data_IF_835767613772
#
_entry.id   IF_835767613772
#
_cell.length_a   1.000
_cell.length_b   1.000
_cell.length_c   1.000
_cell.angle_alpha   90.00
_cell.angle_beta   90.00
_cell.angle_gamma   90.00
#
_symmetry.space_group_name_H-M   'P 1'
#
loop_
_entity.id
_entity.type
_entity.pdbx_description
1 polymer ?
#
# COMPACT_ATOMS: atom_id res chain seq x y z
N UNK A 1 -12.27 -18.62 -5.17
CA UNK A 1 -11.25 -18.17 -3.96
C UNK A 1 -10.09 -17.96 -4.94
N UNK A 2 -9.15 -17.27 -5.38
CA UNK A 2 -7.94 -17.38 -6.06
C UNK A 2 -6.72 -18.45 -5.02
N UNK A 3 -6.35 -18.13 -5.73
CA UNK A 3 -4.65 -18.93 -5.57
C UNK A 3 -3.93 -17.91 -4.51
N UNK A 4 -3.47 -19.19 -3.59
CA UNK A 4 -2.67 -17.94 -2.24
C UNK A 4 -1.14 -18.36 -2.94
N UNK A 5 -0.30 -17.38 -1.91
CA UNK A 5 1.07 -17.97 -1.88
C UNK A 5 1.35 -17.25 -0.86
N UNK A 6 2.63 -17.73 -0.33
CA UNK A 6 2.98 -17.17 1.21
C UNK A 6 4.78 -16.95 0.90
N UNK A 7 5.04 -16.53 1.75
CA UNK A 7 6.48 -16.69 2.34
C UNK A 7 7.20 -15.90 3.26
N UNK A 8 8.04 -16.71 3.95
CA UNK A 8 8.17 -16.59 5.20
C UNK A 8 9.54 -15.40 5.71
N UNK A 9 9.44 -14.53 6.47
CA UNK A 9 10.89 -13.93 6.80
C UNK A 9 10.82 -13.78 7.68
N UNK A 10 12.17 -13.21 8.71
CA UNK A 10 12.76 -12.48 9.48
C UNK A 10 12.67 -10.84 9.52
N UNK A 11 11.94 -10.38 10.46
CA UNK A 11 12.28 -8.55 10.17
C UNK A 11 13.38 -8.54 10.72
N UNK A 12 14.23 -7.16 9.87
CA UNK A 12 15.37 -7.36 9.84
C UNK A 12 15.95 -5.79 10.48
N UNK A 13 16.98 -5.91 11.09
CA UNK A 13 16.93 -4.61 11.52
C UNK A 13 16.69 -2.93 10.95
N UNK A 14 17.00 -3.23 9.78
CA UNK A 14 16.72 -1.56 9.06
C UNK A 14 15.44 -1.78 8.87
N UNK A 15 14.25 -2.29 8.55
CA UNK A 15 12.82 -2.41 8.96
C UNK A 15 12.36 -2.07 10.14
N UNK A 16 13.14 -1.70 11.16
CA UNK A 16 12.18 -1.38 12.48
C UNK A 16 12.32 -0.22 12.62
N UNK A 17 11.55 0.06 13.25
CA UNK A 17 11.26 1.20 14.22
C UNK A 17 12.54 1.94 15.59
N UNK A 18 12.30 2.79 15.98
CA UNK A 18 13.10 3.20 17.09
C UNK A 18 11.81 2.74 18.14
N UNK A 19 10.83 1.89 17.89
CA UNK A 19 10.06 1.16 18.98
C UNK A 19 10.28 -0.49 19.06
N UNK A 20 11.10 -0.97 18.27
CA UNK A 20 11.74 -2.20 17.42
C UNK A 20 10.52 -2.92 16.61
N UNK A 21 9.54 -1.58 15.98
CA UNK A 21 8.02 -2.45 15.18
C UNK A 21 8.92 -2.50 13.76
N UNK A 22 7.98 -3.31 13.09
CA UNK A 22 7.98 -3.00 11.83
C UNK A 22 7.73 -1.23 11.24
N UNK A 23 8.78 -1.01 10.09
CA UNK A 23 7.54 0.14 9.72
C UNK A 23 6.99 -0.34 8.20
N UNK A 24 5.64 0.23 8.42
CA UNK A 24 4.19 -0.16 7.75
C UNK A 24 4.70 0.11 6.19
N UNK A 25 5.34 1.22 6.34
CA UNK A 25 5.73 1.37 5.04
C UNK A 25 6.22 0.08 4.12
N UNK A 26 7.39 -0.33 4.92
CA UNK A 26 8.14 -1.80 4.22
C UNK A 26 7.28 -3.21 4.27
N UNK A 27 6.26 -3.37 5.25
CA UNK A 27 4.99 -3.98 5.16
C UNK A 27 4.58 -3.82 3.96
N UNK A 28 3.84 -2.95 3.50
CA UNK A 28 3.77 -2.88 1.61
C UNK A 28 4.63 -3.31 0.78
N UNK A 29 5.75 -3.08 0.76
CA UNK A 29 6.97 -3.41 0.19
C UNK A 29 6.97 -4.75 0.01
N UNK A 30 7.30 -5.45 1.22
CA UNK A 30 7.12 -7.04 1.41
C UNK A 30 6.03 -7.43 0.72
N UNK A 31 4.76 -7.18 1.43
CA UNK A 31 3.45 -7.80 0.86
C UNK A 31 3.66 -7.62 -1.35
N UNK A 32 3.80 -6.29 -1.63
CA UNK A 32 4.31 -6.35 -2.94
C UNK A 32 5.35 -7.30 -3.42
N UNK A 33 6.33 -7.29 -2.95
CA UNK A 33 7.32 -8.45 -3.36
C UNK A 33 6.64 -10.02 -3.02
N UNK A 34 6.13 -10.33 -1.91
CA UNK A 34 5.46 -11.40 -2.01
C UNK A 34 4.10 -11.81 -3.43
N UNK A 35 3.76 -10.37 -3.96
CA UNK A 35 2.59 -10.90 -5.05
C UNK A 35 3.78 -10.45 -6.55
N UNK A 36 3.81 -10.51 -6.35
CA UNK A 36 5.19 -10.36 -7.63
C UNK A 36 5.63 -11.57 -7.90
N UNK A 37 5.92 -12.10 -6.75
CA UNK A 37 6.58 -13.71 -6.80
C UNK A 37 5.66 -14.65 -7.27
N UNK A 38 4.37 -14.38 -6.66
CA UNK A 38 3.42 -15.13 -7.32
C UNK A 38 3.27 -14.88 -8.79
N UNK A 39 3.17 -13.77 -8.74
CA UNK A 39 2.98 -13.42 -10.43
C UNK A 39 3.80 -14.29 -11.99
N UNK A 40 5.44 -14.14 -11.31
CA UNK A 40 6.22 -15.07 -11.97
C UNK A 40 6.19 -16.32 -11.84
N UNK A 41 5.66 -16.94 -10.73
CA UNK A 41 5.60 -18.12 -10.54
C UNK A 41 4.43 -18.91 -11.37
N UNK A 42 3.68 -18.05 -11.51
CA UNK A 42 2.28 -17.71 -12.61
C UNK A 42 2.14 -17.50 -14.04
N UNK A 43 3.60 -17.24 -14.52
CA UNK A 43 3.88 -16.89 -16.04
C UNK A 43 3.66 -15.21 -16.24
N UNK A 44 2.62 -14.55 -15.49
CA UNK A 44 2.26 -13.46 -15.39
C UNK A 44 2.93 -12.24 -14.71
N UNK A 45 4.24 -11.85 -15.20
CA UNK A 45 4.64 -11.09 -13.87
C UNK A 45 4.90 -9.97 -14.83
N UNK A 46 5.17 -8.82 -13.93
CA UNK A 46 4.79 -6.96 -14.49
C UNK A 46 5.31 -7.30 -15.74
N UNK A 47 6.52 -7.52 -16.29
CA UNK A 47 7.81 -7.53 -17.11
C UNK A 47 6.81 -8.80 -18.20
N UNK A 48 6.58 -9.65 -18.18
CA UNK A 48 5.51 -10.49 -19.16
C UNK A 48 3.99 -9.48 -19.61
N UNK A 49 3.39 -9.16 -18.75
CA UNK A 49 2.14 -8.09 -18.97
C UNK A 49 2.48 -6.96 -19.75
N UNK A 50 3.73 -6.47 -19.51
CA UNK A 50 4.23 -5.19 -20.40
C UNK A 50 4.32 -5.82 -21.90
N UNK A 51 4.98 -6.41 -21.88
CA UNK A 51 5.49 -7.22 -23.32
C UNK A 51 4.72 -7.84 -23.85
N UNK A 52 3.99 -8.55 -23.58
CA UNK A 52 2.48 -9.01 -24.44
C UNK A 52 1.20 -8.12 -24.62
N UNK A 53 0.92 -7.40 -23.58
CA UNK A 53 -0.16 -6.30 -23.64
C UNK A 53 -0.02 -5.36 -24.07
N UNK A 54 1.22 -4.43 -23.31
CA UNK A 54 1.88 -2.85 -23.49
C UNK A 54 0.77 -2.57 -21.99
N UNK A 55 0.51 -3.10 -20.94
CA UNK A 55 -0.17 -3.24 -20.03
C UNK A 55 0.80 -2.85 -18.63
N UNK A 56 0.64 -2.07 -17.90
CA UNK A 56 1.12 -2.21 -16.44
C UNK A 56 -0.15 -2.10 -15.43
N UNK A 57 0.35 -2.42 -14.28
CA UNK A 57 -0.24 -2.64 -12.63
C UNK A 57 -0.42 -1.61 -11.74
N UNK A 58 -1.43 -0.86 -11.90
CA UNK A 58 -1.25 0.45 -11.02
C UNK A 58 -2.25 0.30 -9.51
N UNK A 59 -1.64 0.49 -8.36
CA UNK A 59 -2.69 0.26 -7.43
C UNK A 59 -3.31 1.75 -7.07
N UNK A 60 -4.36 1.65 -6.87
CA UNK A 60 -5.15 2.87 -6.90
C UNK A 60 -5.92 3.31 -4.89
N UNK A 61 -6.11 2.05 -4.03
CA UNK A 61 -6.60 1.81 -3.20
C UNK A 61 -5.74 0.56 -2.00
N UNK A 62 -5.61 1.30 -0.68
CA UNK A 62 -5.56 0.26 0.23
C UNK A 62 -6.44 0.55 1.64
N UNK A 63 -6.63 -0.77 2.06
CA UNK A 63 -7.88 -0.81 2.92
C UNK A 63 -6.52 -1.26 4.44
N UNK A 64 -6.16 -1.23 5.24
CA UNK A 64 -5.06 -1.80 5.99
C UNK A 64 -5.72 -1.75 7.51
N UNK A 65 -6.09 -3.02 8.43
CA UNK A 65 -5.96 -3.26 9.31
C UNK A 65 -5.02 -3.59 10.29
N UNK A 66 -4.50 -3.03 11.08
CA UNK A 66 -3.89 -3.76 12.20
C UNK A 66 -3.87 -3.84 13.46
N UNK A 67 -3.99 -5.26 14.31
CA UNK A 67 -3.94 -5.70 14.86
C UNK A 67 -2.77 -5.22 16.01
N UNK A 68 -1.78 -5.51 15.66
CA UNK A 68 -0.59 -5.46 16.09
C UNK A 68 0.83 -5.24 14.74
N UNK A 69 1.84 -4.46 15.21
CA UNK A 69 2.73 -4.80 14.01
C UNK A 69 3.78 -5.76 14.75
N UNK A 70 4.43 -6.48 13.80
CA UNK A 70 5.91 -7.41 14.01
C UNK A 70 6.99 -6.76 14.49
N UNK A 71 7.33 -7.46 15.31
CA UNK A 71 8.96 -6.73 16.31
C UNK A 71 10.14 -7.33 15.51
N UNK A 72 11.48 -6.38 15.51
CA UNK A 72 12.41 -7.00 15.61
C UNK A 72 12.77 -8.21 15.27
N UNK A 73 13.39 -9.43 14.51
CA UNK A 73 14.04 -10.63 14.54
C UNK A 73 12.67 -11.55 14.95
N UNK A 74 11.04 -11.19 15.26
CA UNK A 74 10.07 -11.75 15.00
C UNK A 74 9.81 -12.49 13.31
N UNK A 75 9.59 -13.73 13.46
CA UNK A 75 9.21 -14.46 12.55
C UNK A 75 7.69 -14.38 11.16
N UNK A 76 7.79 -13.86 10.27
CA UNK A 76 6.45 -13.49 10.29
C UNK A 76 6.17 -14.58 8.78
N UNK A 77 4.49 -14.66 8.54
CA UNK A 77 4.34 -15.49 7.36
C UNK A 77 3.65 -14.32 6.05
N UNK A 78 3.84 -13.48 5.12
CA UNK A 78 3.45 -13.24 4.07
C UNK A 78 2.77 -13.71 3.24
N UNK A 79 1.18 -13.84 3.50
CA UNK A 79 0.23 -14.53 2.44
C UNK A 79 -0.21 -13.60 1.26
N UNK A 80 -0.63 -13.81 0.16
CA UNK A 80 -1.51 -13.18 -0.95
C UNK A 80 -1.98 -13.74 -1.71
N UNK A 81 -3.40 -13.22 -2.05
CA UNK A 81 -4.85 -14.03 -2.78
C UNK A 81 -4.98 -13.38 -4.05
N UNK A 82 -5.53 -13.19 -5.17
CA UNK A 82 -5.95 -12.35 -5.59
C UNK A 82 -7.37 -12.72 -5.42
N UNK A 83 -8.27 -11.76 -4.65
CA UNK A 83 -9.88 -12.40 -4.35
C UNK A 83 -10.53 -12.52 -5.70
N UNK A 84 -10.83 -11.06 -6.42
CA UNK A 84 -11.94 -10.99 -7.38
C UNK A 84 -11.05 -9.84 -8.45
N UNK A 85 -11.94 -10.05 -9.24
CA UNK A 85 -11.78 -8.68 -10.35
C UNK A 85 -13.66 -8.72 -10.54
N UNK A 86 -13.15 -7.33 -11.48
CA UNK A 86 -14.53 -6.85 -11.95
C UNK A 86 -13.88 -6.36 -13.15
N UNK A 87 -14.50 -5.78 -14.29
CA UNK A 87 -14.26 -4.79 -15.99
C UNK A 87 -13.03 -3.93 -15.80
N UNK A 88 -13.09 -3.68 -14.40
CA UNK A 88 -11.93 -2.45 -14.46
C UNK A 88 -11.20 -2.81 -13.16
N UNK A 89 -11.45 -3.16 -11.94
CA UNK A 89 -10.79 -3.24 -10.54
C UNK A 89 -10.20 -4.87 -10.53
N UNK A 90 -9.08 -5.02 -10.22
CA UNK A 90 -8.72 -6.66 -9.42
C UNK A 90 -8.35 -5.81 -7.91
N UNK A 91 -8.59 -7.12 -6.89
CA UNK A 91 -8.83 -7.33 -5.40
C UNK A 91 -7.99 -8.12 -5.34
N UNK A 92 -7.20 -7.36 -4.55
CA UNK A 92 -5.70 -8.74 -3.95
C UNK A 92 -5.76 -8.26 -2.16
N UNK A 93 -5.74 -9.31 -1.38
CA UNK A 93 -5.68 -9.58 -0.25
C UNK A 93 -4.30 -9.75 0.26
N UNK A 94 -3.65 -9.40 1.16
CA UNK A 94 -2.38 -9.71 2.00
C UNK A 94 -2.80 -9.78 3.49
N UNK A 95 -2.44 -11.00 4.22
CA UNK A 95 -2.47 -11.00 5.32
C UNK A 95 -0.96 -11.27 6.13
N UNK A 96 -0.55 -10.93 7.51
CA UNK A 96 0.81 -10.98 8.03
C UNK A 96 0.40 -11.87 8.88
N UNK A 97 1.00 -13.29 8.82
CA UNK A 97 1.01 -13.86 10.30
C UNK A 97 1.49 -13.84 11.33
N UNK A 98 1.50 -14.36 12.63
CA UNK A 98 2.95 -14.68 12.90
C UNK A 98 3.37 -15.82 13.13
N UNK A 99 4.63 -16.46 13.95
CA UNK A 99 4.64 -17.77 13.87
C UNK A 99 3.49 -18.75 14.45
N UNK A 100 2.10 -18.57 15.56
CA UNK A 100 1.35 -19.46 15.61
C UNK A 100 0.21 -19.62 14.73
N UNK A 101 0.50 -18.57 13.34
CA UNK A 101 -0.81 -18.40 12.86
C UNK A 101 -1.65 -17.28 12.79
N UNK A 102 -1.54 -16.54 14.02
CA UNK A 102 -2.39 -15.69 14.38
C UNK A 102 -2.11 -14.29 13.59
N UNK A 103 -3.53 -13.70 13.11
CA UNK A 103 -3.55 -12.60 11.72
C UNK A 103 -2.41 -11.32 12.84
N UNK A 104 -1.93 -10.60 12.22
CA UNK A 104 -1.23 -9.54 12.37
C UNK A 104 -1.70 -7.69 11.91
N UNK A 105 -1.86 -8.00 10.49
CA UNK A 105 -2.17 -7.35 9.34
C UNK A 105 -2.83 -8.00 8.36
N UNK A 106 -3.60 -7.22 7.88
CA UNK A 106 -4.44 -7.10 7.27
C UNK A 106 -4.69 -6.23 5.78
N UNK A 107 -4.91 -6.31 5.01
CA UNK A 107 -4.77 -5.23 3.25
C UNK A 107 -5.17 -6.26 2.48
N UNK A 108 -6.21 -5.06 2.01
CA UNK A 108 -6.77 -5.12 0.85
C UNK A 108 -6.35 -4.02 -0.21
N UNK A 109 -5.80 -4.67 -1.43
CA UNK A 109 -5.57 -3.36 -2.17
C UNK A 109 -6.22 -3.75 -3.50
N UNK A 110 -6.34 -2.68 -4.42
CA UNK A 110 -7.24 -2.42 -5.17
C UNK A 110 -6.58 -1.70 -6.85
N UNK A 111 -5.81 -2.85 -7.51
CA UNK A 111 -5.63 -2.90 -8.98
C UNK A 111 -6.37 -2.20 -9.94
N UNK A 112 -5.93 -1.63 -10.65
CA UNK A 112 -6.33 -1.70 -12.05
C UNK A 112 -4.93 -1.30 -13.42
N UNK A 113 -5.38 -1.95 -14.45
CA UNK A 113 -4.18 -2.31 -15.64
C UNK A 113 -4.50 -1.01 -15.93
N UNK A 114 -3.62 -0.58 -16.53
CA UNK A 114 -3.13 0.48 -17.40
C UNK A 114 -2.12 0.93 -18.60
N UNK A 115 -2.69 0.97 -19.82
CA UNK A 115 -2.09 1.17 -20.92
C UNK A 115 -1.01 2.20 -20.75
N UNK A 116 0.15 1.30 -20.77
CA UNK A 116 1.36 2.33 -20.67
C UNK A 116 1.56 3.94 -21.02
N UNK A 117 1.44 3.27 -22.49
CA UNK A 117 1.81 4.86 -23.52
C UNK A 117 0.83 6.30 -23.43
N UNK A 118 -0.78 5.69 -23.48
CA UNK A 118 -1.51 6.53 -23.54
C UNK A 118 -2.29 7.19 -22.13
N UNK A 119 -1.46 6.29 -20.59
CA UNK A 119 -1.81 6.11 -19.52
C UNK A 119 -3.37 5.90 -19.29
N UNK A 120 -4.27 5.20 -19.79
CA UNK A 120 -5.41 5.30 -20.15
C UNK A 120 -5.81 4.14 -19.13
N UNK A 121 -6.69 3.90 -17.99
CA UNK A 121 -7.39 2.50 -17.45
C UNK A 121 -8.00 1.71 -18.52
N UNK A 122 -7.67 0.46 -18.23
CA UNK A 122 -8.20 -0.84 -19.42
C UNK A 122 -8.57 -1.21 -19.03
N UNK A 123 -9.92 -2.11 -19.34
CA UNK A 123 -10.35 -3.33 -19.06
C UNK A 123 -9.62 -4.53 -18.56
N UNK A 124 -10.19 -4.88 -17.30
CA UNK A 124 -9.19 -6.20 -17.46
C UNK A 124 -9.70 -7.54 -18.36
N UNK A 125 -9.00 -7.77 -18.76
CA UNK A 125 -9.15 -8.79 -19.71
C UNK A 125 -8.70 -10.52 -18.85
N UNK A 126 -9.88 -11.41 -19.04
CA UNK A 126 -10.01 -12.31 -18.06
C UNK A 126 -8.57 -13.26 -18.23
N UNK A 127 -7.68 -13.39 -19.03
CA UNK A 127 -6.63 -14.32 -19.39
C UNK A 127 -5.44 -14.00 -18.73
N UNK A 128 -5.52 -12.76 -18.52
CA UNK A 128 -4.45 -12.05 -17.86
C UNK A 128 -4.65 -12.43 -16.01
N UNK A 129 -5.81 -12.82 -15.51
CA UNK A 129 -6.15 -13.03 -14.51
C UNK A 129 -6.52 -14.05 -14.38
N UNK A 130 -6.87 -15.02 -15.15
CA UNK A 130 -7.04 -16.42 -15.23
C UNK A 130 -6.20 -17.10 -14.39
N UNK A 131 -4.64 -17.14 -14.09
CA UNK A 131 -3.79 -17.91 -13.74
C UNK A 131 -3.61 -18.04 -12.50
N UNK A 132 -4.35 -16.41 -12.03
CA UNK A 132 -4.82 -16.58 -10.21
C UNK A 132 -5.68 -17.09 -9.22
N UNK A 133 -6.74 -17.88 -10.63
CA UNK A 133 -8.11 -18.28 -10.15
C UNK A 133 -9.13 -17.44 -9.69
N UNK A 134 -8.63 -16.25 -9.36
CA UNK A 134 -9.57 -15.45 -9.03
C UNK A 134 -11.15 -15.20 -9.84
N UNK A 135 -12.22 -14.87 -8.73
CA UNK A 135 -13.53 -14.45 -9.07
C UNK A 135 -13.91 -14.01 -9.83
N UNK A 136 -14.70 -13.75 -11.01
CA UNK A 136 -15.41 -12.60 -11.32
C UNK A 136 -16.35 -12.21 -10.52
N UNK A 137 -16.44 -10.79 -10.17
CA UNK A 137 -17.78 -10.65 -9.36
C UNK A 137 -17.91 -8.59 -9.51
N UNK A 138 -19.15 -8.39 -10.18
CA UNK A 138 -19.65 -7.08 -10.62
C UNK A 138 -19.58 -6.25 -9.26
N UNK A 139 -19.33 -6.79 -7.98
CA UNK A 139 -19.09 -5.47 -6.73
C UNK A 139 -18.11 -5.11 -7.26
N UNK A 140 -18.57 -3.18 -6.83
CA UNK A 140 -17.72 -2.26 -6.32
C UNK A 140 -17.24 -2.41 -4.97
N UNK A 141 -15.64 -2.70 -4.79
CA UNK A 141 -15.50 -2.23 -3.12
C UNK A 141 -15.40 -0.70 -3.30
N UNK A 142 -16.00 0.30 -2.68
CA UNK A 142 -15.35 1.74 -2.53
C UNK A 142 -14.67 1.62 -0.90
N UNK A 143 -13.53 2.58 -1.19
CA UNK A 143 -13.29 3.20 -0.07
C UNK A 143 -14.48 4.43 0.79
N UNK A 144 -14.10 4.72 1.65
CA UNK A 144 -14.40 6.10 2.57
C UNK A 144 -14.74 7.27 1.34
N UNK A 145 -15.22 8.17 1.93
CA UNK A 145 -15.48 9.38 0.99
C UNK A 145 -14.15 11.06 2.10
N UNK A 146 -13.23 10.73 0.82
CA UNK A 146 -12.21 11.92 1.19
C UNK A 146 -12.40 13.17 1.22
N UNK A 147 -12.46 14.52 2.53
CA UNK A 147 -13.10 15.24 2.76
C UNK A 147 -11.65 16.03 2.53
N UNK A 148 -12.11 17.96 1.92
CA UNK A 148 -10.58 18.59 2.84
C UNK A 148 -10.71 18.77 3.12
N UNK A 149 -8.91 19.07 3.97
CA UNK A 149 -8.50 19.21 4.78
C UNK A 149 -8.87 21.03 5.30
N UNK A 150 -9.50 21.24 6.86
CA UNK A 150 -9.72 22.58 7.05
C UNK A 150 -8.85 23.61 7.98
N UNK A 151 -7.87 23.24 8.55
CA UNK A 151 -6.56 23.92 9.16
C UNK A 151 -5.55 23.00 9.13
N UNK A 152 -4.93 22.21 8.27
CA UNK A 152 -3.51 21.23 8.06
C UNK A 152 -2.67 21.92 8.63
N UNK A 153 -1.79 20.85 10.13
CA UNK A 153 -0.47 21.42 9.76
C UNK A 153 0.47 20.60 8.42
N UNK A 154 1.39 21.16 8.10
CA UNK A 154 2.10 20.52 6.74
C UNK A 154 3.25 20.52 6.85
N UNK A 155 3.93 19.65 6.06
CA UNK A 155 5.59 19.57 5.47
C UNK A 155 6.47 19.25 4.52
N UNK A 156 6.96 19.40 3.81
CA UNK A 156 7.62 19.94 2.33
C UNK A 156 8.26 18.86 2.40
N UNK A 157 8.30 17.74 1.54
CA UNK A 157 9.50 16.83 1.13
C UNK A 157 9.64 16.95 -0.44
N UNK A 158 11.43 16.55 -0.34
CA UNK A 158 12.09 16.80 -1.49
C UNK A 158 12.17 15.30 -2.07
N UNK A 159 11.30 14.71 -2.82
CA UNK A 159 11.61 13.17 -3.89
C UNK A 159 12.87 12.78 -4.08
N UNK A 160 13.54 12.03 -3.61
CA UNK A 160 14.76 10.88 -3.54
C UNK A 160 14.80 10.72 -4.82
N UNK A 161 16.44 10.21 -5.17
CA UNK A 161 16.54 9.06 -6.28
C UNK A 161 15.87 7.90 -5.23
N UNK A 162 16.45 7.44 -4.39
CA UNK A 162 15.73 6.06 -3.43
C UNK A 162 14.44 6.08 -3.16
N UNK A 163 13.55 7.26 -3.20
CA UNK A 163 12.31 6.88 -3.70
C UNK A 163 11.55 6.76 -4.87
N UNK A 164 12.09 6.33 -5.94
CA UNK A 164 12.07 5.79 -6.92
C UNK A 164 11.78 4.17 -7.03
N UNK A 165 10.79 3.40 -7.74
CA UNK A 165 11.26 2.15 -7.89
C UNK A 165 11.94 2.13 -9.36
N UNK A 166 11.46 0.71 -9.64
CA UNK A 166 12.26 0.49 -10.98
C UNK A 166 12.07 0.49 -12.27
N UNK A 167 10.58 1.42 -12.22
CA UNK A 167 10.12 1.60 -13.55
C UNK A 167 10.45 3.78 -13.43
N UNK A 168 10.83 3.85 -12.26
CA UNK A 168 11.22 5.05 -11.74
C UNK A 168 9.94 6.20 -11.95
N UNK A 169 8.85 5.64 -11.16
CA UNK A 169 7.97 6.25 -10.39
C UNK A 169 8.28 6.59 -9.11
N UNK A 170 7.52 6.95 -8.42
CA UNK A 170 7.50 7.20 -6.50
C UNK A 170 7.03 5.83 -6.29
N UNK A 171 7.78 5.38 -5.32
CA UNK A 171 7.23 3.89 -4.91
C UNK A 171 6.21 4.46 -3.76
N UNK A 172 4.99 3.17 -3.80
CA UNK A 172 3.24 3.25 -3.56
C UNK A 172 3.93 3.49 -2.08
N UNK A 173 4.78 2.85 -1.16
CA UNK A 173 5.02 3.17 0.31
C UNK A 173 5.69 4.40 0.95
N UNK A 174 6.34 5.01 -0.25
CA UNK A 174 6.45 6.32 0.05
C UNK A 174 5.65 7.61 0.65
N UNK A 175 4.76 7.37 -0.30
CA UNK A 175 3.53 7.87 0.52
C UNK A 175 3.10 8.05 1.91
N UNK A 176 3.42 6.61 2.47
CA UNK A 176 3.42 6.31 3.59
C UNK A 176 4.39 6.65 4.93
N UNK A 177 5.52 6.84 3.92
CA UNK A 177 6.61 7.97 5.11
C UNK A 177 5.63 9.37 5.41
N UNK A 178 6.02 9.77 3.68
CA UNK A 178 5.44 11.37 4.66
C UNK A 178 3.85 11.17 5.25
N UNK A 179 3.23 10.42 4.95
CA UNK A 179 1.84 10.67 5.65
C UNK A 179 2.16 10.47 7.31
N UNK A 180 3.47 9.59 7.73
CA UNK A 180 4.10 9.71 9.02
C UNK A 180 4.27 10.22 9.74
N UNK A 181 5.54 11.13 8.74
CA UNK A 181 6.62 11.72 9.04
C UNK A 181 6.19 13.10 9.36
N UNK A 182 4.89 13.71 8.84
CA UNK A 182 4.15 14.60 8.97
C UNK A 182 3.40 14.86 10.69
N UNK A 183 3.26 13.55 11.15
CA UNK A 183 2.64 13.51 12.52
C UNK A 183 3.69 13.66 13.77
N UNK A 184 4.89 13.60 13.40
CA UNK A 184 6.08 14.09 14.11
C UNK A 184 6.83 12.52 14.59
N UNK A 185 7.64 12.21 15.39
CA UNK A 185 8.10 11.42 16.22
C UNK A 185 7.79 11.05 17.09
N UNK A 186 7.43 12.24 18.36
CA UNK A 186 6.58 12.13 19.40
C UNK A 186 5.64 11.10 19.29
N UNK A 187 4.89 11.84 18.16
CA UNK A 187 3.68 11.37 18.42
C UNK A 187 3.70 9.50 18.02
N UNK A 188 4.35 9.03 16.86
CA UNK A 188 4.46 7.84 16.50
C UNK A 188 5.50 7.04 17.96
N UNK A 189 6.09 7.86 18.41
CA UNK A 189 6.75 6.89 19.38
C UNK A 189 5.77 6.25 21.03
N UNK A 190 4.16 6.76 20.75
CA UNK A 190 3.21 6.63 21.18
C UNK A 190 2.23 6.03 20.94
N UNK A 191 1.94 5.82 19.92
CA UNK A 191 0.68 5.37 18.73
C UNK A 191 0.80 4.67 17.61
N UNK A 192 0.50 3.83 17.10
CA UNK A 192 0.85 2.85 15.77
C UNK A 192 -0.76 2.99 15.09
N UNK A 193 -1.02 2.74 13.98
CA UNK A 193 -2.07 3.07 12.96
C UNK A 193 -3.10 1.82 13.31
N UNK A 194 -4.04 1.85 13.56
CA UNK A 194 -5.01 0.29 13.87
C UNK A 194 -5.77 0.56 12.32
N UNK A 195 -6.26 1.16 12.01
CA UNK A 195 -6.85 0.86 10.65
C UNK A 195 -6.28 2.57 9.68
N UNK A 196 -6.04 1.91 8.53
CA UNK A 196 -6.27 3.13 7.09
C UNK A 196 -6.77 2.85 5.90
N UNK A 197 -6.75 3.67 5.38
CA UNK A 197 -7.83 3.92 3.77
C UNK A 197 -6.56 4.56 3.60
N UNK A 198 -6.13 4.22 1.97
CA UNK A 198 -5.13 4.82 1.58
C UNK A 198 -5.75 5.06 0.35
N UNK A 199 -5.72 6.44 -0.44
CA UNK A 199 -6.28 6.36 -1.99
C UNK A 199 -4.90 7.15 -3.01
N UNK A 200 -4.41 6.44 -3.88
CA UNK A 200 -3.61 7.28 -4.78
C UNK A 200 -4.71 7.86 -5.92
N UNK A 201 -4.23 9.86 -6.10
CA UNK A 201 -4.88 9.85 -7.17
C UNK A 201 -4.43 10.22 -8.26
N UNK A 202 -3.07 10.50 -8.20
CA UNK A 202 -2.04 11.28 -9.67
C UNK A 202 -0.27 10.74 -8.80
N UNK A 203 0.16 10.27 -9.58
CA UNK A 203 1.54 9.90 -9.41
C UNK A 203 2.25 11.41 -9.15
N UNK A 204 3.15 10.87 -8.20
CA UNK A 204 4.11 12.56 -8.06
C UNK A 204 5.56 11.71 -9.08
N UNK A 205 5.88 13.38 -9.52
CA UNK A 205 7.23 13.44 -10.35
C UNK A 205 8.11 13.41 -10.07
N UNK A 206 9.27 12.48 -10.51
CA UNK A 206 10.76 12.40 -9.79
C UNK A 206 11.54 13.89 -9.68
N UNK A 207 12.16 13.67 -8.71
CA UNK A 207 12.85 15.08 -8.60
C UNK A 207 12.02 16.59 -7.32
N UNK A 208 10.54 16.00 -7.59
CA UNK A 208 9.74 16.98 -7.29
C UNK A 208 9.66 17.77 -5.43
N UNK A 209 8.89 18.37 -5.50
CA UNK A 209 8.67 18.80 -3.93
C UNK A 209 7.54 18.13 -3.86
N UNK A 210 6.70 17.27 -2.47
CA UNK A 210 5.56 17.11 -1.88
C UNK A 210 5.46 17.90 -0.94
N UNK A 211 4.13 18.47 -0.67
CA UNK A 211 3.63 19.20 0.60
C UNK A 211 2.69 17.28 0.87
N UNK A 212 3.36 17.61 2.32
CA UNK A 212 2.22 16.21 3.21
C UNK A 212 1.35 17.02 3.81
N UNK A 213 0.20 17.29 3.96
CA UNK A 213 -1.05 17.98 4.81
C UNK A 213 -1.38 17.31 6.12
N UNK A 214 -1.86 17.02 7.50
CA UNK A 214 -2.62 16.30 8.43
C UNK A 214 -3.45 17.27 9.10
N UNK A 215 -4.70 16.19 9.44
CA UNK A 215 -5.64 17.44 10.56
C UNK A 215 -6.09 15.86 11.31
N UNK A 216 -6.05 16.47 12.44
CA UNK A 216 -5.79 15.13 13.47
C UNK A 216 -7.06 15.60 14.50
N UNK A 217 -8.04 14.73 14.62
CA UNK A 217 -9.03 14.68 15.91
C UNK A 217 -9.16 13.86 16.63
N UNK A 218 -8.43 13.77 17.72
CA UNK A 218 -8.33 12.70 18.71
C UNK A 218 -7.20 11.69 18.64
N UNK A 219 -7.82 10.49 18.01
CA UNK A 219 -7.38 9.24 17.72
C UNK A 219 -7.56 9.10 16.03
N UNK A 220 -8.20 10.20 15.26
CA UNK A 220 -8.12 9.77 14.04
C UNK A 220 -7.50 11.07 13.18
N UNK A 221 -6.80 10.77 12.37
CA UNK A 221 -6.51 11.93 11.37
C UNK A 221 -6.64 11.69 9.87
N UNK A 222 -6.87 12.79 9.00
CA UNK A 222 -6.91 12.46 7.71
C UNK A 222 -5.78 13.51 7.26
N UNK A 223 -5.12 13.19 5.98
CA UNK A 223 -4.23 13.30 5.44
C UNK A 223 -4.00 13.98 3.65
N UNK A 224 -3.32 14.67 3.40
CA UNK A 224 -3.45 14.55 2.03
C UNK A 224 -1.94 14.91 1.47
N UNK A 225 -1.63 14.49 0.58
CA UNK A 225 0.03 14.78 -0.32
C UNK A 225 -0.79 15.39 -1.63
N UNK A 226 -0.30 16.31 -1.60
CA UNK A 226 0.07 17.66 -2.83
C UNK A 226 1.10 17.54 -3.57
N UNK A 227 1.69 18.06 -4.87
CA UNK A 227 2.82 18.58 -5.64
C UNK A 227 2.05 18.98 -7.09
N UNK A 228 2.46 20.31 -7.08
CA UNK A 228 2.21 20.81 -8.49
C UNK A 228 0.85 21.42 -8.44
N UNK A 229 0.26 21.37 -7.42
CA UNK A 229 -1.25 22.26 -6.65
C UNK A 229 -2.28 21.03 -7.27
N UNK A 230 -2.02 20.06 -7.53
CA UNK A 230 -2.51 18.60 -7.49
C UNK A 230 -2.76 17.54 -6.01
N UNK A 231 -3.76 16.87 -6.09
CA UNK A 231 -4.01 16.19 -5.03
C UNK A 231 -2.75 14.91 -5.77
N UNK A 232 -2.27 14.20 -5.00
CA UNK A 232 -1.58 13.06 -5.14
C UNK A 232 -2.23 11.76 -4.23
N UNK A 233 -2.22 11.92 -3.10
CA UNK A 233 -2.37 11.07 -2.38
C UNK A 233 -3.73 11.51 -1.32
N UNK A 234 -4.23 10.60 -0.34
CA UNK A 234 -5.38 11.19 0.19
C UNK A 234 -5.34 9.74 1.56
N UNK A 235 -5.60 9.95 2.73
CA UNK A 235 -5.86 8.60 3.72
C UNK A 235 -6.42 9.89 4.51
N UNK A 236 -7.36 8.48 5.43
CA UNK A 236 -7.70 8.45 7.17
C UNK A 236 -7.07 7.51 7.68
N UNK A 237 -6.54 7.72 8.88
CA UNK A 237 -5.72 6.88 9.69
C UNK A 237 -6.51 7.19 10.72
N UNK A 238 -6.94 5.55 11.60
CA UNK A 238 -7.86 5.71 13.12
C UNK A 238 -6.12 5.22 13.42
N UNK A 239 -5.78 5.73 14.88
CA UNK A 239 -4.68 5.03 15.81
C UNK A 239 -4.89 4.44 16.92
N UNK A 240 -4.31 3.97 17.43
CA UNK A 240 -3.90 3.01 18.80
C UNK A 240 -2.64 3.38 19.65
N UNK A 241 -2.82 3.51 20.96
CA UNK A 241 -1.84 3.29 21.81
C UNK A 241 -0.72 2.12 21.78
N UNK A 242 0.34 2.00 21.72
CA UNK A 242 1.48 1.65 22.08
C UNK A 242 0.95 0.89 23.02
N UNK A 243 0.31 -0.34 23.55
CA UNK A 243 0.77 -0.87 24.75
C UNK A 243 2.29 -0.91 25.13
N UNK A 244 2.33 -0.45 26.09
CA UNK A 244 3.95 -1.12 26.61
C UNK A 244 3.62 -2.49 27.94
N UNK A 245 4.74 -3.27 27.49
CA UNK A 245 4.68 -4.77 28.02
C UNK A 245 5.24 -4.21 28.99
#
# INVERSE_FOLDING_TARGET
MGLTYQMKMKIPFDMADMNGHIKLPDVILLSLQVSGMQSIELGVSDKAILEEHNLVWIITDYDIEVVRLPRFAEEITIETEALSYNRLFCYRRFTIYDEAGQELIHMMATFVLMDRDSRKVHAVEPEIVAPYQSDFDKKLIRGPKYESLDEPVSKDYHVRFYDLDMNGHVNNSKYLDWIFEVMGAEFLTHYIPKKINLKYVKEVRPGGVITSAVERTGLESKHEITSDGATNAQAIITWQEIKKD
#
